data_IF_272680488199
#
_entry.id   IF_272680488199
#
_cell.length_a   1.000
_cell.length_b   1.000
_cell.length_c   1.000
_cell.angle_alpha   90.00
_cell.angle_beta   90.00
_cell.angle_gamma   90.00
#
_symmetry.space_group_name_H-M   'P 1'
#
loop_
_entity.id
_entity.type
_entity.pdbx_description
1 polymer ?
#
# COMPACT_ATOMS: atom_id res chain seq x y z
N UNK A 1 -20.02 16.95 -16.90
CA UNK A 1 -18.67 16.89 -16.48
C UNK A 1 -18.97 16.18 -14.91
N UNK A 2 -18.24 15.01 -15.09
CA UNK A 2 -18.35 14.29 -13.78
C UNK A 2 -17.08 14.36 -12.57
N UNK A 3 -17.50 14.61 -11.20
CA UNK A 3 -16.35 15.56 -10.33
C UNK A 3 -15.69 14.32 -9.36
N UNK A 4 -14.28 14.84 -9.69
CA UNK A 4 -13.70 13.59 -9.11
C UNK A 4 -12.88 14.16 -7.45
N UNK A 5 -13.27 13.02 -7.01
CA UNK A 5 -12.64 12.92 -5.39
C UNK A 5 -10.65 12.55 -5.75
N UNK A 6 -9.85 13.60 -5.62
CA UNK A 6 -8.84 13.42 -5.37
C UNK A 6 -8.01 13.70 -3.90
N UNK A 7 -7.64 12.23 -3.76
CA UNK A 7 -7.02 11.87 -2.37
C UNK A 7 -5.85 12.82 -2.28
N UNK A 8 -5.28 13.81 -1.43
CA UNK A 8 -4.18 13.85 -1.38
C UNK A 8 -3.28 12.28 -0.06
N UNK A 9 -1.82 12.96 -0.84
CA UNK A 9 -0.72 12.86 0.17
C UNK A 9 -0.44 13.68 0.92
N UNK A 10 0.22 13.71 2.25
CA UNK A 10 0.23 14.61 3.24
C UNK A 10 1.49 15.48 2.25
N UNK A 11 1.17 16.89 1.99
CA UNK A 11 1.80 17.60 1.54
C UNK A 11 1.39 18.26 0.16
N UNK A 12 1.13 17.38 -1.10
CA UNK A 12 1.15 17.86 -1.84
C UNK A 12 0.16 18.93 -2.93
N UNK A 13 0.39 20.08 -3.55
CA UNK A 13 0.00 20.91 -4.28
C UNK A 13 -1.57 20.34 -4.81
N UNK A 14 -2.72 21.10 -4.82
CA UNK A 14 -3.70 20.78 -5.95
C UNK A 14 -3.66 21.42 -7.40
N UNK A 15 -4.29 20.91 -8.03
CA UNK A 15 -5.08 21.87 -9.49
C UNK A 15 -6.10 22.33 -8.81
N UNK A 16 -6.91 23.41 -8.86
CA UNK A 16 -8.37 24.50 -8.83
C UNK A 16 -8.96 23.65 -7.80
N UNK A 17 -9.01 22.42 -7.20
CA UNK A 17 -10.55 21.87 -6.52
C UNK A 17 -10.50 22.60 -5.01
N UNK A 18 -12.05 23.04 -4.54
CA UNK A 18 -11.74 23.10 -3.24
C UNK A 18 -11.53 22.03 -2.53
N UNK A 19 -10.88 22.90 -0.89
CA UNK A 19 -10.12 21.56 -0.06
C UNK A 19 -11.43 21.60 0.67
N UNK A 20 -11.87 20.40 2.01
CA UNK A 20 -12.88 20.44 2.40
C UNK A 20 -11.87 19.51 3.06
N UNK A 21 -11.67 20.08 4.92
CA UNK A 21 -11.73 18.97 5.56
C UNK A 21 -12.88 18.63 6.82
N UNK A 22 -12.58 17.00 6.71
CA UNK A 22 -13.63 16.34 7.39
C UNK A 22 -13.53 15.92 8.79
N UNK A 23 -14.22 16.01 10.08
CA UNK A 23 -13.70 15.78 11.45
C UNK A 23 -14.54 14.41 12.34
N UNK A 24 -15.92 13.98 10.89
CA UNK A 24 -17.03 12.67 11.53
C UNK A 24 -17.31 12.39 10.40
N UNK A 25 -17.67 11.29 10.54
CA UNK A 25 -18.54 10.29 9.38
C UNK A 25 -19.88 11.32 8.51
N UNK A 26 -20.56 12.35 9.42
CA UNK A 26 -21.99 12.51 8.33
C UNK A 26 -20.72 13.77 7.45
N UNK A 27 -20.12 14.80 7.89
CA UNK A 27 -18.89 15.37 7.18
C UNK A 27 -18.47 14.63 5.47
N UNK A 28 -17.92 13.55 6.40
CA UNK A 28 -17.04 12.64 5.24
C UNK A 28 -18.64 11.85 4.35
N UNK A 29 -19.75 11.90 4.57
CA UNK A 29 -20.41 11.57 3.90
C UNK A 29 -21.35 12.85 2.73
N UNK A 30 -21.32 13.75 3.83
CA UNK A 30 -21.56 14.83 2.60
C UNK A 30 -21.02 15.33 1.60
N UNK A 31 -19.71 15.08 2.34
CA UNK A 31 -18.72 15.67 1.40
C UNK A 31 -18.30 14.76 0.18
N UNK A 32 -18.47 13.45 -0.05
CA UNK A 32 -18.52 12.49 -0.77
C UNK A 32 -20.07 12.78 -1.52
N UNK A 33 -21.09 13.28 -1.16
CA UNK A 33 -22.29 13.55 -1.72
C UNK A 33 -22.09 14.61 -2.97
N UNK A 34 -21.28 15.94 -2.15
CA UNK A 34 -21.13 16.56 -3.37
C UNK A 34 -20.35 16.69 -4.20
N UNK A 35 -19.51 15.76 -4.17
CA UNK A 35 -18.85 15.61 -5.66
C UNK A 35 -19.54 14.52 -6.55
N UNK A 36 -20.46 14.60 -6.97
CA UNK A 36 -21.23 14.54 -7.69
C UNK A 36 -21.52 15.61 -8.88
N UNK A 37 -21.74 16.84 -8.03
CA UNK A 37 -21.82 18.14 -8.83
C UNK A 37 -20.62 18.93 -8.89
N UNK A 38 -19.40 19.00 -8.32
CA UNK A 38 -18.59 19.24 -7.96
C UNK A 38 -17.07 18.96 -7.68
N UNK A 39 -16.13 18.86 -7.97
CA UNK A 39 -14.39 18.36 -7.46
C UNK A 39 -14.14 18.84 -6.26
N UNK A 40 -13.85 18.00 -5.00
CA UNK A 40 -13.20 18.14 -3.87
C UNK A 40 -12.36 17.48 -4.37
N UNK A 41 -11.58 18.17 -3.10
CA UNK A 41 -9.87 18.08 -2.31
C UNK A 41 -10.31 17.40 -0.93
N UNK A 42 -10.34 16.32 -0.97
CA UNK A 42 -10.77 15.59 1.12
C UNK A 42 -9.54 15.41 2.02
N UNK A 43 -9.75 16.21 3.22
CA UNK A 43 -8.84 16.22 3.76
C UNK A 43 -9.40 15.79 5.10
N UNK A 44 -8.99 13.90 5.12
CA UNK A 44 -9.27 13.34 6.33
C UNK A 44 -8.66 13.09 7.83
N UNK A 45 -7.42 13.72 7.60
CA UNK A 45 -6.32 13.80 8.79
C UNK A 45 -6.72 13.78 9.98
N UNK A 46 -7.99 14.36 10.04
CA UNK A 46 -8.77 14.68 11.41
C UNK A 46 -9.60 13.77 12.04
N UNK A 47 -9.83 12.38 11.20
CA UNK A 47 -10.41 11.28 11.34
C UNK A 47 -9.54 10.61 11.81
N UNK A 48 -8.73 10.54 13.48
CA UNK A 48 -7.36 10.14 13.99
C UNK A 48 -7.55 9.58 15.50
N UNK A 49 -9.13 9.41 15.61
CA UNK A 49 -9.34 8.84 17.03
C UNK A 49 -9.69 7.53 17.26
N UNK A 50 -9.54 6.84 18.41
CA UNK A 50 -10.28 5.63 18.83
C UNK A 50 -11.56 5.98 19.15
N UNK A 51 -12.53 5.08 18.78
CA UNK A 51 -13.61 5.27 18.58
C UNK A 51 -14.59 4.18 19.57
N UNK A 52 -13.99 3.03 19.78
CA UNK A 52 -14.44 2.39 20.70
C UNK A 52 -13.73 0.96 21.24
N UNK A 53 -13.07 0.64 22.75
CA UNK A 53 -12.81 -0.27 22.80
C UNK A 53 -13.57 -1.45 23.38
N UNK A 54 -13.55 -2.60 22.64
CA UNK A 54 -14.28 -3.92 23.28
C UNK A 54 -13.76 -4.83 23.99
N UNK A 55 -13.29 -5.00 25.50
CA UNK A 55 -12.51 -5.82 26.16
C UNK A 55 -13.28 -7.32 26.18
N UNK A 56 -14.88 -7.81 25.45
CA UNK A 56 -15.04 -8.50 25.56
C UNK A 56 -14.33 -9.36 24.06
N UNK A 57 -14.79 -8.39 23.51
CA UNK A 57 -14.06 -9.03 22.18
C UNK A 57 -12.46 -8.89 21.79
N UNK A 58 -11.98 -8.59 22.31
CA UNK A 58 -10.40 -8.39 21.93
C UNK A 58 -9.97 -7.51 20.87
N UNK A 59 -11.28 -6.32 20.97
CA UNK A 59 -11.30 -5.44 19.93
C UNK A 59 -11.53 -4.02 20.01
N UNK A 60 -11.01 -3.37 19.13
CA UNK A 60 -10.51 -1.48 18.99
C UNK A 60 -11.45 -1.62 17.43
N UNK A 61 -12.03 -0.18 17.51
CA UNK A 61 -12.25 0.47 16.38
C UNK A 61 -11.66 1.93 16.45
N UNK A 62 -11.18 2.31 15.37
CA UNK A 62 -10.33 3.28 15.48
C UNK A 62 -10.33 3.67 14.17
N UNK A 63 -10.15 5.67 14.16
CA UNK A 63 -10.67 6.22 12.51
C UNK A 63 -9.54 6.09 11.76
N UNK A 64 -9.85 5.88 10.32
CA UNK A 64 -8.86 5.33 9.21
C UNK A 64 -7.27 6.02 9.27
N UNK A 65 -7.44 7.68 9.60
CA UNK A 65 -6.31 8.37 9.47
C UNK A 65 -5.51 8.30 10.89
N UNK A 66 -5.68 7.60 11.88
CA UNK A 66 -5.18 7.19 13.02
C UNK A 66 -3.90 6.57 12.87
N UNK A 67 -2.87 6.96 13.58
CA UNK A 67 -1.63 6.49 13.15
C UNK A 67 -0.91 5.72 14.08
N UNK A 68 -0.19 4.33 13.67
CA UNK A 68 -0.22 3.40 14.63
C UNK A 68 1.15 3.36 15.60
N UNK A 69 1.83 4.52 15.45
CA UNK A 69 2.48 4.82 16.86
C UNK A 69 2.03 5.88 17.65
N UNK A 70 0.42 6.38 17.13
CA UNK A 70 -0.28 7.14 18.37
C UNK A 70 -1.29 5.70 18.76
N UNK A 71 -1.76 4.97 18.09
CA UNK A 71 -2.29 3.88 18.55
C UNK A 71 -1.22 2.99 19.27
N UNK A 72 -0.18 2.53 19.42
CA UNK A 72 0.46 2.12 20.20
C UNK A 72 1.14 2.88 21.15
N UNK A 73 1.13 4.20 21.68
CA UNK A 73 0.82 5.33 22.89
C UNK A 73 -0.71 4.91 23.47
N UNK A 74 -1.97 5.05 22.67
CA UNK A 74 -2.81 5.23 23.13
C UNK A 74 -3.42 3.27 23.87
N UNK A 75 -2.50 2.61 23.43
CA UNK A 75 -2.62 1.09 24.35
C UNK A 75 -1.37 1.06 25.34
N UNK A 76 -0.93 2.43 25.71
CA UNK A 76 0.12 2.47 27.24
C UNK A 76 1.12 1.61 27.05
N UNK A 77 1.67 0.64 28.23
CA UNK A 77 2.57 -0.45 28.15
C UNK A 77 1.75 -1.85 27.35
N UNK A 78 0.64 -2.13 27.19
CA UNK A 78 0.69 -3.24 26.31
C UNK A 78 0.97 -2.92 24.81
N UNK A 79 1.05 -1.67 24.40
CA UNK A 79 1.50 -1.26 23.24
C UNK A 79 3.18 -1.16 22.95
N UNK A 80 4.06 -1.63 23.68
CA UNK A 80 5.13 -1.70 23.51
C UNK A 80 5.47 -2.47 22.79
N UNK A 81 5.18 -3.95 22.08
CA UNK A 81 5.65 -4.68 21.03
C UNK A 81 5.17 -4.08 20.10
N UNK A 82 4.48 -3.30 20.04
CA UNK A 82 3.68 -3.08 18.63
C UNK A 82 4.29 -1.47 18.59
N UNK A 83 4.22 -0.74 19.43
CA UNK A 83 5.48 0.42 19.26
C UNK A 83 6.82 -0.03 19.17
N UNK A 84 7.62 -1.18 19.05
CA UNK A 84 9.10 -1.21 18.82
C UNK A 84 9.27 -1.85 17.63
N UNK A 85 8.00 -2.92 17.36
CA UNK A 85 8.06 -3.17 15.50
C UNK A 85 7.94 -2.01 14.82
N UNK A 86 6.78 -0.66 15.09
CA UNK A 86 7.21 0.13 13.87
C UNK A 86 8.19 0.40 14.12
N UNK A 87 9.18 0.97 14.48
CA UNK A 87 10.55 1.24 14.46
C UNK A 87 11.78 0.79 13.16
N UNK A 88 11.49 -0.20 12.90
CA UNK A 88 11.50 -0.84 11.74
C UNK A 88 11.05 -1.65 10.30
N UNK A 89 9.40 -1.20 10.92
CA UNK A 89 8.62 -1.77 9.59
C UNK A 89 8.44 -0.63 9.08
N UNK A 90 8.35 -1.49 7.33
CA UNK A 90 7.80 -0.60 6.02
C UNK A 90 6.57 -0.58 5.89
N UNK A 91 6.02 0.22 6.96
CA UNK A 91 4.32 0.33 7.02
C UNK A 91 3.85 1.48 7.10
N UNK A 92 2.58 2.10 6.32
CA UNK A 92 2.20 3.19 5.51
C UNK A 92 2.01 3.35 6.84
N UNK A 93 1.85 5.27 7.12
CA UNK A 93 1.39 5.58 8.62
C UNK A 93 0.40 5.57 9.11
N UNK A 94 -0.88 5.50 8.80
CA UNK A 94 -2.52 5.70 8.81
C UNK A 94 -2.53 3.95 8.76
N UNK A 95 -3.85 3.50 9.91
CA UNK A 95 -4.41 2.58 9.74
C UNK A 95 -5.08 2.15 8.14
N UNK A 96 -5.74 3.10 8.04
CA UNK A 96 -6.33 2.91 6.34
C UNK A 96 -5.60 2.96 5.29
N UNK A 97 -4.15 3.76 5.42
CA UNK A 97 -3.22 3.71 4.27
C UNK A 97 -2.96 1.83 4.50
N UNK A 98 -2.48 1.24 5.85
CA UNK A 98 -1.84 0.36 5.86
C UNK A 98 -2.96 -1.46 5.41
N UNK A 99 -4.33 -0.54 5.59
CA UNK A 99 -5.51 -1.86 5.50
C UNK A 99 -5.53 -1.57 3.77
N UNK A 100 -5.87 -0.42 3.15
CA UNK A 100 -6.17 -0.19 1.63
C UNK A 100 -5.04 -0.46 0.93
N UNK A 101 -3.21 -0.64 1.26
CA UNK A 101 -2.43 -1.29 0.83
C UNK A 101 -2.12 -2.72 0.77
N UNK A 102 -2.67 -3.88 1.53
CA UNK A 102 -2.62 -4.97 1.99
C UNK A 102 -1.47 -5.27 2.67
N UNK A 103 -0.86 -4.11 3.66
CA UNK A 103 0.20 -4.12 4.37
C UNK A 103 0.80 -5.66 5.12
N UNK A 104 1.76 -6.12 5.27
CA UNK A 104 2.48 -7.19 6.14
C UNK A 104 2.16 -6.52 7.55
N UNK A 105 1.69 -7.59 8.26
CA UNK A 105 2.01 -7.73 9.93
C UNK A 105 3.17 -7.67 10.21
N UNK A 106 3.09 -7.31 11.79
CA UNK A 106 4.41 -8.02 12.35
C UNK A 106 5.18 -9.02 12.16
N UNK A 107 4.38 -10.31 12.27
CA UNK A 107 4.91 -11.63 12.03
C UNK A 107 4.90 -11.96 10.73
N UNK A 108 4.60 -11.38 9.71
CA UNK A 108 5.04 -11.10 7.95
C UNK A 108 3.42 -11.77 7.85
N UNK A 109 2.58 -12.02 8.05
CA UNK A 109 1.18 -12.23 7.74
C UNK A 109 0.27 -10.88 7.15
N UNK A 110 -0.55 -11.32 6.57
CA UNK A 110 -1.39 -10.18 6.19
C UNK A 110 -1.89 -9.56 7.31
N UNK A 111 -1.47 -7.96 7.04
CA UNK A 111 -2.41 -7.25 8.26
C UNK A 111 -3.83 -7.55 8.59
N UNK A 112 -4.18 -7.64 6.72
CA UNK A 112 -5.95 -7.89 6.88
C UNK A 112 -6.08 -9.16 7.63
N UNK A 113 -5.40 -9.70 8.25
CA UNK A 113 -5.79 -10.79 9.24
C UNK A 113 -5.92 -10.20 10.53
N UNK A 114 -5.77 -9.56 11.11
CA UNK A 114 -5.69 -8.45 12.32
C UNK A 114 -6.95 -7.40 11.99
N UNK A 115 -7.98 -7.39 10.59
CA UNK A 115 -9.09 -6.55 10.84
C UNK A 115 -10.49 -7.54 10.75
N UNK A 116 -11.12 -6.97 11.43
CA UNK A 116 -12.57 -7.83 11.84
C UNK A 116 -13.55 -7.12 10.86
N UNK A 117 -13.34 -5.76 10.59
CA UNK A 117 -14.30 -4.78 9.81
C UNK A 117 -13.77 -3.75 9.37
N UNK A 118 -14.27 -3.33 8.35
CA UNK A 118 -14.30 -1.60 8.18
C UNK A 118 -15.44 -1.18 7.95
N UNK A 119 -15.73 0.04 8.34
CA UNK A 119 -16.88 1.01 8.17
C UNK A 119 -16.25 1.87 6.92
N UNK A 120 -17.24 1.86 5.54
CA UNK A 120 -16.55 2.16 4.26
C UNK A 120 -17.34 3.33 4.46
N UNK A 121 -17.47 4.84 4.22
CA UNK A 121 -18.24 5.78 3.26
C UNK A 121 -17.83 5.26 1.67
N UNK A 122 -18.99 5.09 1.37
CA UNK A 122 -18.94 4.83 -0.49
C UNK A 122 -19.00 6.39 -1.24
N UNK A 123 -18.92 6.25 -2.79
CA UNK A 123 -18.81 7.15 -3.19
C UNK A 123 -20.61 8.31 -3.26
N UNK A 124 -21.57 7.57 -2.74
CA UNK A 124 -23.20 7.77 -2.54
C UNK A 124 -23.30 8.54 -1.32
N UNK A 125 -22.53 8.61 -0.79
CA UNK A 125 -22.07 8.75 1.11
C UNK A 125 -23.15 7.85 2.32
N UNK A 126 -22.95 7.09 1.38
CA UNK A 126 -23.70 5.52 2.05
C UNK A 126 -22.30 5.12 3.25
N UNK A 127 -22.67 4.91 4.77
CA UNK A 127 -21.39 4.39 5.51
C UNK A 127 -22.11 3.46 5.77
N UNK A 128 -21.50 2.06 5.35
CA UNK A 128 -21.60 0.83 5.19
C UNK A 128 -19.95 0.16 6.21
N UNK A 129 -20.91 -0.97 7.21
CA UNK A 129 -20.22 -1.76 7.78
C UNK A 129 -19.83 -3.22 7.42
N UNK A 130 -18.13 -3.28 7.10
CA UNK A 130 -18.09 -4.54 5.81
C UNK A 130 -17.10 -5.47 6.38
N UNK A 131 -17.71 -6.77 6.49
CA UNK A 131 -16.46 -7.83 7.51
C UNK A 131 -16.74 -9.12 6.54
N UNK A 132 -16.09 -9.97 6.97
CA UNK A 132 -16.22 -11.83 6.30
C UNK A 132 -17.88 -12.27 6.20
N UNK A 133 -18.58 -11.79 7.23
CA UNK A 133 -20.46 -12.09 6.93
C UNK A 133 -20.29 -10.91 6.34
N UNK A 134 -20.49 -10.06 6.11
CA UNK A 134 -21.96 -8.70 5.90
C UNK A 134 -20.79 -7.76 4.35
N UNK A 135 -21.46 -7.96 3.76
CA UNK A 135 -20.90 -7.41 2.72
C UNK A 135 -19.60 -7.78 2.05
N UNK A 136 -19.47 -9.43 2.37
CA UNK A 136 -17.76 -9.86 2.37
C UNK A 136 -16.89 -9.45 0.76
N UNK A 137 -17.65 -9.49 -0.42
CA UNK A 137 -17.03 -9.45 -1.78
C UNK A 137 -16.28 -7.83 -1.39
N UNK A 138 -17.34 -6.84 -1.07
CA UNK A 138 -17.06 -5.86 -0.81
C UNK A 138 -15.59 -5.58 0.27
N UNK A 139 -15.86 -6.29 1.06
CA UNK A 139 -14.75 -6.54 2.15
C UNK A 139 -13.49 -6.76 1.64
N UNK A 140 -13.70 -7.83 0.86
CA UNK A 140 -12.17 -8.16 -0.17
C UNK A 140 -12.26 -7.46 -0.88
N UNK A 141 -12.58 -6.27 -1.42
CA UNK A 141 -12.45 -5.46 -2.60
C UNK A 141 -12.08 -4.56 -1.80
N UNK A 142 -11.98 -4.07 -0.50
CA UNK A 142 -11.35 -2.68 0.30
C UNK A 142 -10.65 -3.39 0.81
N UNK A 143 -10.38 -4.60 1.67
CA UNK A 143 -8.68 -4.82 2.22
C UNK A 143 -7.76 -5.04 0.64
N UNK A 144 -7.07 -4.51 0.86
CA UNK A 144 -5.67 -4.07 -0.32
C UNK A 144 -6.70 -3.43 -1.69
N UNK A 145 -7.53 -3.06 -1.36
CA UNK A 145 -8.43 -2.56 -2.60
C UNK A 145 -7.74 -0.99 -3.07
N UNK A 146 -6.26 -0.55 -2.14
CA UNK A 146 -5.59 0.60 -2.80
C UNK A 146 -6.39 1.82 -2.48
N UNK A 147 -7.51 1.98 -1.77
CA UNK A 147 -8.59 2.91 -1.74
C UNK A 147 -9.04 3.25 -2.59
N UNK A 148 -9.73 2.74 -4.03
CA UNK A 148 -10.61 2.88 -4.72
C UNK A 148 -11.81 2.58 -4.76
N UNK A 149 -12.35 2.13 -4.11
CA UNK A 149 -13.33 1.57 -3.83
C UNK A 149 -14.69 2.38 -2.41
N UNK A 150 -14.16 3.62 -2.33
CA UNK A 150 -14.91 4.34 -0.78
C UNK A 150 -13.55 4.85 -0.11
N UNK A 151 -14.12 5.79 0.62
CA UNK A 151 -13.07 6.46 1.98
C UNK A 151 -13.34 5.37 3.32
N UNK A 152 -12.01 4.88 3.81
CA UNK A 152 -12.23 4.23 5.03
C UNK A 152 -12.46 5.24 6.23
N UNK A 153 -13.78 5.14 6.66
CA UNK A 153 -13.62 6.12 8.31
C UNK A 153 -13.34 5.35 9.58
N UNK A 154 -13.56 3.92 9.60
CA UNK A 154 -12.88 3.52 10.66
C UNK A 154 -12.77 1.72 10.37
N UNK A 155 -11.65 1.21 11.05
CA UNK A 155 -11.11 0.18 11.12
C UNK A 155 -11.72 -0.33 12.36
N UNK A 156 -12.11 -1.93 12.49
CA UNK A 156 -12.37 -2.67 13.51
C UNK A 156 -11.21 -3.59 13.54
N UNK A 157 -9.93 -3.42 14.69
CA UNK A 157 -8.36 -4.40 14.66
C UNK A 157 -8.40 -5.31 16.09
N UNK A 158 -8.37 -6.37 15.64
CA UNK A 158 -7.96 -7.80 16.50
C UNK A 158 -7.14 -7.14 17.40
N UNK A 159 -7.41 -6.64 18.83
CA UNK A 159 -5.87 -6.07 19.43
C UNK A 159 -5.07 -6.95 19.91
N UNK A 160 -5.41 -7.84 20.29
CA UNK A 160 -4.46 -9.40 20.69
C UNK A 160 -4.12 -9.97 19.81
N UNK A 161 -4.44 -10.32 18.79
CA UNK A 161 -3.98 -10.73 17.42
C UNK A 161 -2.92 -9.53 17.00
N UNK A 162 -2.97 -8.52 17.16
CA UNK A 162 -1.87 -7.67 16.66
C UNK A 162 -0.69 -7.28 17.50
N UNK A 163 -1.20 -7.54 18.99
CA UNK A 163 0.12 -7.64 19.84
C UNK A 163 0.68 -8.71 19.84
N UNK A 164 0.27 -9.95 19.84
CA UNK A 164 1.04 -11.12 19.28
C UNK A 164 1.74 -11.43 18.89
N UNK A 165 0.92 -10.69 17.46
CA UNK A 165 1.87 -11.00 16.33
C UNK A 165 3.37 -9.98 16.20
N UNK A 166 3.13 -8.89 16.56
CA UNK A 166 4.37 -7.83 17.21
C UNK A 166 5.34 -8.41 18.39
N UNK A 167 4.97 -9.10 19.29
CA UNK A 167 5.74 -9.69 20.39
C UNK A 167 6.51 -11.20 19.23
N UNK A 168 6.11 -11.42 18.29
CA UNK A 168 6.66 -12.40 17.89
C UNK A 168 7.43 -11.76 16.36
N UNK A 169 8.00 -10.81 16.21
CA UNK A 169 7.95 -9.93 15.13
C UNK A 169 9.59 -9.96 15.28
N UNK A 170 10.04 -10.65 13.88
CA UNK A 170 11.23 -10.40 13.47
C UNK A 170 12.01 -9.47 13.44
N UNK A 171 13.27 -8.47 13.43
CA UNK A 171 13.80 -8.04 12.42
C UNK A 171 13.85 -7.92 11.22
N UNK A 172 13.72 -6.91 10.58
CA UNK A 172 14.10 -7.45 8.76
C UNK A 172 16.09 -7.63 8.97
N UNK A 173 16.60 -8.53 8.45
CA UNK A 173 17.60 -9.23 7.82
C UNK A 173 18.22 -7.80 7.19
N UNK A 174 19.22 -6.72 7.35
CA UNK A 174 19.96 -5.41 6.76
C UNK A 174 21.30 -5.71 6.39
N UNK A 175 21.63 -5.41 4.86
CA UNK A 175 22.92 -5.37 4.39
C UNK A 175 22.58 -3.72 3.92
N UNK A 176 24.08 -3.05 4.62
CA UNK A 176 23.80 -1.59 4.55
C UNK A 176 25.24 -1.46 3.74
N UNK A 177 25.27 -0.57 3.03
CA UNK A 177 26.75 -0.07 2.15
C UNK A 177 27.19 1.17 3.19
N UNK A 178 28.53 1.13 3.07
CA UNK A 178 29.33 1.80 4.02
C UNK A 178 29.26 3.30 3.17
N UNK A 179 29.14 4.28 4.07
CA UNK A 179 29.72 5.62 3.42
C UNK A 179 28.71 6.66 4.02
N UNK A 180 28.91 8.12 4.07
CA UNK A 180 27.59 9.05 4.21
C UNK A 180 26.43 8.79 3.49
N UNK A 181 25.27 9.39 4.02
CA UNK A 181 24.02 9.44 3.33
C UNK A 181 24.17 11.25 2.43
N UNK A 182 24.04 10.75 1.38
CA UNK A 182 24.09 12.04 0.88
C UNK A 182 22.78 12.78 1.03
N UNK A 183 23.15 14.51 1.32
CA UNK A 183 22.23 15.47 1.18
C UNK A 183 21.50 15.38 0.14
N UNK A 184 22.13 15.74 -1.12
CA UNK A 184 21.26 15.92 -2.42
C UNK A 184 21.00 14.45 -3.12
N UNK A 185 20.81 13.63 -2.50
CA UNK A 185 20.44 12.18 -3.09
C UNK A 185 18.69 12.15 -2.94
N UNK A 186 17.71 12.04 -3.80
CA UNK A 186 16.90 11.10 -3.43
C UNK A 186 16.95 9.86 -3.58
N UNK A 187 15.95 9.12 -2.22
CA UNK A 187 16.12 7.93 -2.20
C UNK A 187 14.55 7.56 -2.52
N UNK A 188 15.15 6.11 -3.26
CA UNK A 188 14.27 5.18 -4.27
C UNK A 188 14.16 4.18 -3.35
N UNK A 189 12.72 3.53 -2.97
CA UNK A 189 13.20 2.15 -2.64
C UNK A 189 11.75 1.30 -3.47
N UNK A 190 12.57 -0.14 -3.78
CA UNK A 190 11.85 -0.96 -4.54
C UNK A 190 11.04 -2.21 -3.19
N UNK A 191 9.88 -2.65 -3.44
CA UNK A 191 9.73 -3.79 -2.90
C UNK A 191 9.26 -5.00 -3.70
N UNK A 192 10.21 -6.34 -3.51
CA UNK A 192 10.14 -7.21 -4.05
C UNK A 192 9.35 -8.63 -3.12
N UNK A 193 9.09 -9.40 -3.73
CA UNK A 193 8.44 -10.82 -3.52
C UNK A 193 9.36 -11.92 -3.54
N UNK A 194 10.01 -12.44 -3.18
CA UNK A 194 11.05 -13.79 -3.92
C UNK A 194 10.94 -15.24 -3.03
N UNK A 195 11.05 -16.29 -3.88
CA UNK A 195 10.96 -17.62 -2.97
C UNK A 195 11.84 -17.47 -2.28
N UNK A 196 12.43 -17.80 -1.08
CA UNK A 196 12.86 -17.67 0.27
C UNK A 196 14.50 -17.89 -0.69
N UNK A 197 14.66 -19.11 -1.05
CA UNK A 197 15.96 -19.67 -1.58
C UNK A 197 16.20 -18.88 -2.67
N UNK A 198 15.76 -18.13 -3.24
CA UNK A 198 16.35 -16.86 -4.75
C UNK A 198 16.64 -15.77 -4.02
N UNK A 199 16.58 -15.55 -2.72
CA UNK A 199 17.10 -13.96 -2.29
C UNK A 199 18.31 -13.93 -2.24
N UNK A 200 19.43 -14.72 -2.14
CA UNK A 200 20.86 -14.78 -2.70
C UNK A 200 21.18 -14.37 -4.22
N UNK A 201 20.79 -14.98 -4.67
CA UNK A 201 20.66 -14.87 -6.72
C UNK A 201 20.04 -13.12 -6.38
N UNK A 202 19.45 -13.40 -6.41
CA UNK A 202 18.52 -11.91 -6.61
C UNK A 202 19.55 -10.68 -6.18
N UNK A 203 20.06 -10.59 -4.62
CA UNK A 203 20.76 -9.80 -3.88
C UNK A 203 22.07 -9.76 -4.98
N UNK A 204 22.82 -10.74 -5.14
CA UNK A 204 24.03 -10.53 -6.25
C UNK A 204 23.47 -9.42 -7.79
N UNK A 205 22.12 -10.40 -8.35
CA UNK A 205 21.63 -9.16 -9.47
C UNK A 205 21.42 -7.65 -9.08
N UNK A 206 20.94 -7.55 -7.84
CA UNK A 206 20.91 -5.80 -7.60
C UNK A 206 22.01 -5.14 -7.47
N UNK A 207 23.06 -5.95 -6.59
CA UNK A 207 24.29 -5.19 -6.73
C UNK A 207 25.21 -5.28 -8.15
N UNK A 208 25.16 -6.36 -8.58
CA UNK A 208 25.31 -6.12 -9.94
C UNK A 208 25.33 -5.11 -11.14
N UNK A 209 23.23 -4.77 -10.97
CA UNK A 209 22.81 -3.97 -11.64
C UNK A 209 23.34 -2.40 -11.43
N UNK A 210 23.50 -2.32 -9.92
CA UNK A 210 23.64 -0.92 -9.22
C UNK A 210 25.10 -0.57 -9.55
N UNK A 211 25.96 -1.61 -9.30
CA UNK A 211 27.56 -1.38 -9.87
C UNK A 211 27.55 -1.21 -11.75
N UNK A 212 26.65 -1.86 -12.44
CA UNK A 212 26.81 -1.24 -13.84
C UNK A 212 26.15 0.18 -14.28
N UNK A 213 25.23 0.57 -13.35
CA UNK A 213 23.87 1.77 -13.54
C UNK A 213 24.79 2.82 -12.92
N UNK A 214 25.88 2.22 -12.38
CA UNK A 214 26.69 3.65 -11.32
C UNK A 214 25.74 4.13 -10.15
N UNK A 215 24.92 3.01 -9.40
CA UNK A 215 23.64 3.74 -8.53
C UNK A 215 23.79 3.21 -7.17
N UNK A 216 24.65 4.45 -6.36
CA UNK A 216 24.44 3.80 -4.70
C UNK A 216 23.32 2.80 -4.36
N UNK A 217 23.50 1.21 -3.94
CA UNK A 217 22.85 0.37 -3.40
C UNK A 217 23.15 0.98 -1.67
N UNK A 218 21.86 1.07 -1.18
CA UNK A 218 22.15 1.61 -0.03
C UNK A 218 21.68 0.88 1.22
N UNK A 219 21.15 0.33 0.95
CA UNK A 219 20.17 -0.83 1.79
C UNK A 219 19.51 -1.91 0.86
N UNK A 220 19.82 -3.33 1.38
CA UNK A 220 18.54 -4.22 1.20
C UNK A 220 18.30 -4.86 2.18
N UNK A 221 16.72 -4.79 2.66
CA UNK A 221 16.77 -5.41 3.96
C UNK A 221 15.61 -6.59 3.80
N UNK A 222 15.67 -7.81 3.97
CA UNK A 222 14.91 -8.89 4.17
C UNK A 222 14.08 -9.66 5.20
N UNK A 223 12.67 -9.43 5.14
CA UNK A 223 11.73 -10.25 6.12
C UNK A 223 11.21 -11.13 5.56
N UNK A 224 10.44 -12.17 6.60
CA UNK A 224 9.87 -13.42 6.08
C UNK A 224 8.49 -12.59 5.90
N UNK A 225 7.55 -13.14 5.18
CA UNK A 225 6.92 -12.78 4.86
C UNK A 225 5.58 -13.98 4.43
N UNK A 226 4.21 -14.11 5.09
CA UNK A 226 3.88 -15.62 5.62
C UNK A 226 2.53 -15.47 4.54
N UNK A 227 1.94 -16.82 4.34
CA UNK A 227 0.93 -16.59 3.66
C UNK A 227 -0.48 -16.76 4.20
N UNK A 228 -1.58 -16.28 4.00
CA UNK A 228 -2.55 -15.82 3.85
C UNK A 228 -4.05 -14.74 2.96
N UNK A 229 -3.45 -15.02 2.07
CA UNK A 229 -3.93 -14.20 0.59
C UNK A 229 -6.18 -14.29 1.15
N UNK A 230 -6.34 -13.17 1.19
CA UNK A 230 -8.25 -12.97 1.82
C UNK A 230 -8.24 -11.70 0.27
N UNK A 231 -7.73 -10.91 0.35
CA UNK A 231 -7.84 -9.61 -0.58
C UNK A 231 -8.19 -9.89 -2.30
N UNK A 232 -8.52 -8.79 -2.70
CA UNK A 232 -8.54 -9.33 -4.42
C UNK A 232 -7.18 -9.30 -4.85
N UNK A 233 -6.43 -8.38 -4.63
CA UNK A 233 -5.41 -8.08 -5.10
C UNK A 233 -3.97 -8.79 -4.29
N UNK A 234 -4.23 -10.02 -3.60
CA UNK A 234 -3.61 -10.45 -2.45
C UNK A 234 -2.17 -11.05 -2.60
N UNK A 235 -0.96 -10.35 -2.40
CA UNK A 235 0.29 -10.86 -2.32
C UNK A 235 0.87 -12.30 -1.80
N UNK A 236 -0.35 -12.48 -0.62
CA UNK A 236 0.48 -13.47 0.07
C UNK A 236 0.15 -14.87 -0.21
N UNK A 237 0.30 -15.24 -1.09
CA UNK A 237 -0.46 -16.46 -2.14
C UNK A 237 -0.05 -17.64 -1.34
N UNK A 238 1.87 -17.77 -1.16
CA UNK A 238 2.62 -18.43 -0.05
C UNK A 238 3.22 -17.49 0.62
N UNK A 239 4.20 -18.42 1.25
CA UNK A 239 5.28 -17.89 2.06
C UNK A 239 6.34 -17.18 0.97
N UNK A 240 6.84 -16.09 1.73
CA UNK A 240 7.84 -15.38 0.79
C UNK A 240 9.08 -14.74 1.74
N UNK A 241 10.01 -14.29 1.28
CA UNK A 241 11.13 -13.41 1.42
C UNK A 241 10.58 -12.18 1.19
N UNK A 242 10.24 -10.87 1.74
CA UNK A 242 9.95 -9.85 1.41
C UNK A 242 11.17 -9.24 1.51
N UNK A 243 11.64 -8.45 -0.18
CA UNK A 243 13.19 -8.15 0.29
C UNK A 243 12.58 -6.63 -0.88
N UNK A 244 13.30 -5.80 0.22
CA UNK A 244 13.07 -4.34 -0.09
C UNK A 244 15.26 -3.62 -0.41
N UNK A 245 14.80 -2.67 -1.55
CA UNK A 245 15.94 -2.11 -1.58
C UNK A 245 15.87 -0.71 -2.44
N UNK A 246 17.19 -0.22 -1.13
CA UNK A 246 16.64 1.41 -1.32
C UNK A 246 18.31 1.52 -2.05
N UNK A 247 17.76 2.59 -3.00
CA UNK A 247 18.71 3.16 -4.13
C UNK A 247 19.01 4.59 -3.79
N UNK A 248 19.89 5.34 -3.94
CA UNK A 248 20.29 6.93 -3.91
C UNK A 248 20.63 7.46 -4.81
N UNK A 249 20.20 8.10 -5.90
CA UNK A 249 20.62 8.76 -7.03
C UNK A 249 20.25 10.35 -7.09
N UNK A 250 21.10 10.86 -7.48
CA UNK A 250 21.18 12.82 -7.48
C UNK A 250 19.19 13.23 -8.31
N UNK A 251 19.11 14.10 -7.94
CA UNK A 251 17.94 14.82 -7.34
C UNK A 251 17.57 15.61 -9.32
N UNK A 252 18.06 15.02 -10.31
CA UNK A 252 17.95 15.43 -11.77
C UNK A 252 17.07 14.67 -12.82
N UNK A 253 16.55 15.13 -13.75
CA UNK A 253 15.54 14.40 -14.69
C UNK A 253 16.06 13.30 -14.99
N UNK A 254 17.13 13.08 -15.56
CA UNK A 254 17.52 12.14 -15.91
C UNK A 254 18.38 10.92 -15.01
N UNK A 255 18.31 11.45 -14.24
CA UNK A 255 18.32 10.53 -12.46
C UNK A 255 17.19 9.77 -12.18
N UNK A 256 16.34 10.77 -12.35
CA UNK A 256 14.49 9.81 -12.09
C UNK A 256 14.40 8.66 -13.05
N UNK A 257 14.45 9.13 -14.28
CA UNK A 257 14.22 8.24 -15.67
C UNK A 257 15.54 7.14 -15.18
N UNK A 258 16.21 7.21 -15.53
CA UNK A 258 17.85 5.75 -14.92
C UNK A 258 16.95 5.14 -13.71
N UNK A 259 16.59 5.76 -12.25
CA UNK A 259 15.99 5.27 -11.33
C UNK A 259 14.71 4.24 -11.51
N UNK A 260 13.41 4.88 -12.23
CA UNK A 260 12.84 4.42 -12.70
C UNK A 260 12.70 2.85 -13.56
N UNK A 261 13.80 3.00 -14.40
CA UNK A 261 13.98 1.62 -15.16
C UNK A 261 15.07 1.18 -14.47
N UNK A 262 15.60 0.93 -13.57
CA UNK A 262 16.68 0.55 -12.56
C UNK A 262 15.44 -0.81 -12.03
N UNK A 263 14.67 0.34 -11.01
CA UNK A 263 13.27 -0.32 -10.26
C UNK A 263 12.61 -1.28 -10.95
N UNK A 264 11.90 -1.18 -12.18
CA UNK A 264 11.56 -1.87 -13.55
C UNK A 264 12.13 -3.19 -13.66
N UNK A 265 13.79 -3.41 -13.85
CA UNK A 265 14.78 -4.01 -13.95
C UNK A 265 15.18 -5.27 -12.85
N UNK A 266 14.60 -4.30 -11.51
CA UNK A 266 14.91 -5.14 -10.06
C UNK A 266 13.58 -6.09 -10.27
N UNK A 267 12.06 -5.21 -10.34
CA UNK A 267 11.45 -6.22 -10.54
C UNK A 267 11.37 -7.47 -11.47
N UNK A 268 11.75 -7.28 -13.02
CA UNK A 268 11.83 -8.24 -13.51
C UNK A 268 12.97 -9.33 -13.38
N UNK A 269 13.95 -9.01 -12.55
CA UNK A 269 15.10 -10.31 -12.00
C UNK A 269 14.27 -10.55 -10.86
N UNK A 270 13.01 -10.07 -9.92
CA UNK A 270 12.19 -11.01 -8.91
C UNK A 270 11.43 -12.34 -9.57
N UNK A 271 10.92 -11.22 -10.51
CA UNK A 271 9.76 -12.09 -11.87
C UNK A 271 10.55 -13.13 -11.91
N UNK A 272 11.57 -13.08 -12.62
CA UNK A 272 12.53 -14.47 -13.61
C UNK A 272 12.43 -15.48 -12.26
N UNK A 273 12.83 -15.08 -11.32
CA UNK A 273 13.26 -16.12 -10.30
C UNK A 273 11.62 -16.91 -9.80
N UNK A 274 10.71 -16.60 -10.02
CA UNK A 274 8.99 -17.10 -9.75
C UNK A 274 8.96 -16.02 -8.81
N UNK A 275 9.60 -14.77 -8.69
CA UNK A 275 8.80 -13.79 -7.73
C UNK A 275 7.66 -12.88 -7.62
N UNK A 276 7.46 -11.94 -7.03
CA UNK A 276 6.63 -11.28 -7.86
C UNK A 276 6.72 -9.45 -6.78
N UNK A 277 5.37 -8.77 -7.00
CA UNK A 277 5.78 -7.68 -5.83
C UNK A 277 4.65 -7.33 -5.03
N UNK A 278 4.52 -6.67 -4.27
CA UNK A 278 3.22 -5.73 -3.62
C UNK A 278 2.72 -4.92 -4.68
N UNK A 279 0.74 -4.95 -4.59
CA UNK A 279 0.09 -4.67 -5.43
C UNK A 279 0.54 -2.63 -5.53
N UNK A 280 1.02 -2.15 -4.22
CA UNK A 280 1.15 -0.85 -4.37
C UNK A 280 2.25 -0.07 -4.92
N UNK A 281 2.95 -1.26 -5.30
CA UNK A 281 4.55 -1.35 -5.94
C UNK A 281 4.24 -1.13 -7.67
N UNK A 282 2.55 -1.58 -8.25
CA UNK A 282 2.39 -1.18 -9.74
C UNK A 282 2.80 0.18 -10.10
N UNK A 283 2.97 1.11 -9.36
CA UNK A 283 3.27 2.48 -10.39
C UNK A 283 4.65 2.26 -10.77
N UNK A 284 5.36 1.27 -10.79
CA UNK A 284 6.91 1.36 -11.29
C UNK A 284 7.22 0.32 -12.33
N UNK A 285 6.08 -1.01 -12.32
CA UNK A 285 5.97 -2.04 -13.35
C UNK A 285 5.84 -1.75 -14.83
N UNK A 286 6.29 -2.46 -15.86
CA UNK A 286 5.64 -2.54 -17.14
C UNK A 286 4.06 -3.69 -16.96
N UNK A 287 3.23 -3.73 -18.08
CA UNK A 287 2.12 -4.01 -17.82
C UNK A 287 2.27 -5.52 -18.05
N UNK A 288 3.13 -6.10 -18.99
CA UNK A 288 3.35 -7.73 -19.06
C UNK A 288 4.19 -8.02 -17.34
N UNK A 289 4.51 -7.30 -16.60
CA UNK A 289 5.13 -7.50 -15.02
C UNK A 289 3.67 -7.59 -14.38
N UNK A 290 2.84 -6.40 -14.46
CA UNK A 290 1.50 -6.44 -14.14
C UNK A 290 0.77 -7.60 -14.11
N UNK A 291 0.58 -8.07 -15.71
CA UNK A 291 -0.39 -9.36 -16.22
C UNK A 291 0.05 -10.65 -15.38
N UNK A 292 1.68 -10.59 -15.31
CA UNK A 292 2.04 -11.93 -14.86
C UNK A 292 1.71 -11.86 -13.19
N UNK A 293 1.82 -10.89 -12.89
CA UNK A 293 2.05 -10.73 -11.00
C UNK A 293 0.45 -11.00 -10.58
N UNK A 294 -0.10 -10.19 -11.12
CA UNK A 294 -1.91 -9.81 -10.86
C UNK A 294 -2.76 -9.67 -11.91
N UNK A 295 -2.73 -11.34 -12.24
CA UNK A 295 -3.63 -11.62 -13.96
C UNK A 295 -5.25 -11.21 -13.11
N UNK A 296 -5.54 -10.95 -11.97
CA UNK A 296 -6.62 -10.90 -11.65
C UNK A 296 -7.31 -8.97 -11.64
N UNK A 297 -5.99 -8.32 -12.01
CA UNK A 297 -6.45 -7.27 -12.02
C UNK A 297 -7.66 -6.15 -12.95
N UNK A 298 -7.61 -7.10 -14.10
CA UNK A 298 -8.82 -6.34 -15.11
C UNK A 298 -10.24 -7.06 -14.51
N UNK A 299 -10.53 -7.76 -13.70
CA UNK A 299 -11.80 -8.05 -12.79
C UNK A 299 -11.96 -7.49 -11.64
N UNK A 300 -10.96 -7.07 -11.25
CA UNK A 300 -10.52 -5.85 -10.04
C UNK A 300 -10.79 -4.55 -10.68
N UNK A 301 -10.40 -3.97 -11.57
CA UNK A 301 -10.62 -2.98 -12.10
C UNK A 301 -12.26 -2.52 -13.30
N UNK A 302 -12.99 -3.85 -13.47
CA UNK A 302 -14.25 -4.21 -13.68
C UNK A 302 -15.03 -4.03 -12.59
N UNK A 303 -15.25 -4.32 -11.47
CA UNK A 303 -15.96 -4.45 -10.24
C UNK A 303 -15.59 -2.76 -9.75
N UNK A 304 -14.39 -2.14 -9.93
CA UNK A 304 -13.83 -0.52 -9.61
C UNK A 304 -15.11 0.32 -10.80
N UNK A 305 -15.43 -0.54 -11.95
CA UNK A 305 -16.33 0.75 -12.71
C UNK A 305 -17.60 0.11 -12.22
N UNK A 306 -17.87 -1.22 -11.61
CA UNK A 306 -19.34 -1.23 -11.37
C UNK A 306 -19.91 -0.19 -10.45
N UNK A 307 -18.92 -0.43 -9.29
CA UNK A 307 -18.97 0.50 -7.99
C UNK A 307 -18.88 1.95 -8.43
N UNK A 308 -18.38 2.88 -9.18
CA UNK A 308 -18.25 3.95 -9.65
C UNK A 308 -17.82 3.91 -11.18
N UNK A 309 -18.61 3.83 -11.61
CA UNK A 309 -18.72 3.72 -13.25
C UNK A 309 -18.81 5.20 -14.22
N UNK A 310 -18.55 6.17 -13.52
CA UNK A 310 -18.03 7.46 -13.81
C UNK A 310 -16.56 7.91 -13.45
N UNK A 311 -15.92 6.99 -12.61
CA UNK A 311 -14.48 6.63 -12.18
C UNK A 311 -13.82 8.11 -11.45
N UNK A 312 -14.93 8.66 -10.68
CA UNK A 312 -15.00 9.70 -9.76
C UNK A 312 -13.76 9.61 -8.42
N UNK A 313 -13.82 8.55 -8.27
CA UNK A 313 -12.56 7.96 -7.41
C UNK A 313 -11.53 7.76 -7.44
N UNK A 314 -10.57 8.53 -7.84
CA UNK A 314 -8.96 8.08 -8.38
C UNK A 314 -7.48 8.65 -7.51
N UNK A 315 -6.68 7.89 -7.09
CA UNK A 315 -5.77 8.05 -6.65
C UNK A 315 -4.31 7.80 -7.13
N UNK A 316 -2.92 8.20 -7.56
CA UNK A 316 -1.93 7.87 -8.08
C UNK A 316 -1.84 6.73 -8.79
N UNK A 317 -2.25 5.57 -7.97
CA UNK A 317 -2.32 3.93 -7.83
C UNK A 317 -2.85 3.65 -9.36
N UNK A 318 -4.52 4.11 -8.76
CA UNK A 318 -5.26 3.57 -10.35
C UNK A 318 -4.95 4.75 -11.63
N UNK A 319 -4.53 5.74 -11.46
CA UNK A 319 -4.59 6.60 -12.88
C UNK A 319 -3.12 5.97 -13.30
N UNK A 320 -2.08 5.09 -12.87
CA UNK A 320 -0.78 4.76 -13.20
C UNK A 320 -1.30 3.27 -13.54
N UNK A 321 -2.24 2.42 -12.88
CA UNK A 321 -2.53 0.73 -13.42
C UNK A 321 -3.58 1.17 -14.34
N UNK A 322 -4.91 1.81 -14.69
CA UNK A 322 -5.26 2.34 -15.78
C UNK A 322 -4.89 2.72 -17.11
N UNK A 323 -3.77 3.52 -16.83
CA UNK A 323 -2.64 4.31 -17.66
C UNK A 323 -2.27 2.74 -18.48
N UNK A 324 -1.84 2.13 -17.64
CA UNK A 324 -0.87 0.75 -18.74
C UNK A 324 -1.75 -0.20 -19.13
N UNK A 325 -2.96 -0.33 -18.81
CA UNK A 325 -4.32 -0.88 -18.97
C UNK A 325 -4.48 -0.26 -20.49
N UNK A 326 -4.69 0.66 -20.65
CA UNK A 326 -5.29 1.50 -22.18
C UNK A 326 -5.05 1.07 -22.88
N UNK A 327 -3.05 1.23 -22.89
CA UNK A 327 -2.11 1.21 -24.39
C UNK A 327 -2.15 -0.05 -24.07
N UNK A 328 -2.07 -0.79 -25.81
CA UNK A 328 -2.10 -1.68 -26.29
C UNK A 328 -0.14 -1.74 -26.42
N UNK A 329 0.08 -3.34 -25.92
CA UNK A 329 1.45 -4.26 -25.87
C UNK A 329 2.21 -3.45 -27.08
N UNK A 330 2.71 -2.74 -26.89
CA UNK A 330 3.85 -1.93 -28.19
C UNK A 330 4.79 -3.32 -28.13
N UNK A 331 4.61 -4.39 -29.19
CA UNK A 331 5.58 -5.02 -29.14
C UNK A 331 6.86 -4.07 -29.93
N UNK A 332 8.24 -4.12 -28.97
CA UNK A 332 9.18 -3.54 -29.75
C UNK A 332 9.42 -4.17 -31.00
N UNK A 333 9.56 -3.39 -31.92
CA UNK A 333 9.76 -3.58 -33.56
C UNK A 333 11.31 -3.90 -33.38
N UNK A 334 12.08 -3.91 -32.01
CA UNK A 334 13.61 -3.89 -31.82
C UNK A 334 13.98 -4.49 -31.23
N UNK A 335 13.86 -6.12 -31.10
CA UNK A 335 14.35 -7.09 -30.42
C UNK A 335 14.43 -8.20 -32.04
N UNK A 336 16.00 -8.04 -32.58
CA UNK A 336 16.43 -8.97 -33.81
C UNK A 336 18.01 -8.80 -33.28
#
# INVERSE_FOLDING_TARGET
>A
MSATVTLRAPGAPFAAARQVRVHSADELRRALRETRDRPLALDASALDCLLRADESRRAIEVQGAMRWSRLAADLGPCGEPLARWLQSAALPATVAQAVSADAAGPDGAPLAACVDAIALVTLDGELRRLDRERHADMFRLVLGGQGVFGLIYSVTLRVDALLQAAERALPPLEILAPGPASTDAIASEVETLLPPDQVESFQKAAHALAFERRVTLRRIAVCQLRKGAETALGWATRNWAGVSVRLETRATLGACVQTAEICRTLHAEAIARGGSFPAHAARRVSRAQLDACYPQLPAFLAEKRRYDPAERLQNAWYRSVTALMRHPVCDSRWTN
#
